data_IF_054987982998
#
_entry.id   IF_054987982998
#
_cell.length_a   1.000
_cell.length_b   1.000
_cell.length_c   1.000
_cell.angle_alpha   90.00
_cell.angle_beta   90.00
_cell.angle_gamma   90.00
#
_symmetry.space_group_name_H-M   'P 1'
#
loop_
_entity.id
_entity.type
_entity.pdbx_description
1 polymer ?
#
# COMPACT_ATOMS: atom_id res chain seq x y z
N UNK A 1 4.04 -39.67 -5.56
CA UNK A 1 4.98 -39.31 -4.58
C UNK A 1 5.23 -37.71 -3.80
N UNK A 2 4.44 -37.07 -4.20
CA UNK A 2 4.14 -35.62 -3.89
C UNK A 2 3.81 -35.45 -2.23
N UNK A 3 2.73 -36.24 -1.89
CA UNK A 3 1.55 -36.15 -0.87
C UNK A 3 2.92 -37.21 0.58
N UNK A 4 3.33 -37.97 0.45
CA UNK A 4 4.00 -38.20 1.34
C UNK A 4 5.13 -37.71 2.47
N UNK A 5 5.89 -36.99 1.05
CA UNK A 5 6.93 -35.85 1.35
C UNK A 5 6.35 -34.69 2.08
N UNK A 6 4.95 -34.54 1.92
CA UNK A 6 4.71 -32.95 2.06
C UNK A 6 4.30 -33.80 3.70
N UNK A 7 3.68 -34.52 4.03
CA UNK A 7 3.41 -35.08 5.44
C UNK A 7 4.87 -35.49 6.27
N UNK A 8 5.62 -36.02 5.93
CA UNK A 8 7.03 -36.41 6.52
C UNK A 8 7.24 -34.85 6.93
N UNK A 9 7.39 -34.08 5.97
CA UNK A 9 7.89 -32.79 6.10
C UNK A 9 7.30 -31.69 7.45
N UNK A 10 5.82 -31.95 7.41
CA UNK A 10 5.44 -31.07 7.95
C UNK A 10 5.97 -31.73 9.26
N UNK A 11 5.76 -33.35 10.26
CA UNK A 11 6.01 -34.11 11.13
C UNK A 11 8.10 -33.43 11.21
N UNK A 12 8.51 -33.65 10.46
CA UNK A 12 9.84 -33.21 10.94
C UNK A 12 10.24 -31.88 11.51
N UNK A 13 9.05 -30.62 10.64
CA UNK A 13 8.37 -29.46 11.18
C UNK A 13 8.38 -29.40 12.40
N UNK A 14 7.03 -30.37 13.08
CA UNK A 14 6.65 -30.45 14.44
C UNK A 14 7.81 -30.81 15.27
N UNK A 15 8.62 -31.57 15.02
CA UNK A 15 9.69 -31.72 15.70
C UNK A 15 11.03 -30.85 15.97
N UNK A 16 11.19 -30.01 14.96
CA UNK A 16 12.59 -29.15 15.29
C UNK A 16 11.87 -27.49 16.02
N UNK A 17 10.22 -27.45 16.41
CA UNK A 17 10.02 -26.38 17.05
C UNK A 17 9.85 -26.42 18.51
N UNK A 18 10.67 -27.55 19.07
CA UNK A 18 10.72 -28.15 19.95
C UNK A 18 12.27 -27.73 20.94
N UNK A 19 13.05 -27.09 19.65
CA UNK A 19 14.68 -27.23 20.14
C UNK A 19 15.36 -26.40 20.12
N UNK A 20 14.94 -24.84 19.78
CA UNK A 20 15.97 -24.02 19.84
C UNK A 20 15.69 -22.66 21.05
N UNK A 21 16.16 -23.41 22.00
CA UNK A 21 16.03 -22.11 22.93
C UNK A 21 17.58 -21.41 22.92
N UNK A 22 17.53 -20.56 22.38
CA UNK A 22 18.76 -19.36 22.45
C UNK A 22 19.24 -18.86 23.60
N UNK A 23 20.70 -18.98 23.35
CA UNK A 23 21.45 -18.11 24.42
C UNK A 23 21.28 -16.78 24.63
N UNK A 24 21.18 -16.39 26.08
CA UNK A 24 21.38 -15.02 26.48
C UNK A 24 20.01 -14.68 26.98
N UNK A 25 19.19 -14.84 26.86
CA UNK A 25 17.90 -14.21 27.49
C UNK A 25 17.49 -14.82 29.19
N UNK A 26 18.32 -14.52 29.96
CA UNK A 26 17.92 -14.37 31.67
C UNK A 26 16.16 -14.92 31.09
N UNK A 27 16.30 -16.36 32.14
CA UNK A 27 14.81 -16.58 31.57
C UNK A 27 13.58 -15.64 32.73
N UNK A 28 12.71 -15.92 32.43
CA UNK A 28 11.60 -15.07 33.02
C UNK A 28 11.93 -15.49 34.65
N UNK A 29 12.32 -16.76 34.75
CA UNK A 29 12.22 -17.22 36.58
C UNK A 29 13.72 -16.73 36.75
N UNK A 30 14.59 -16.94 36.26
CA UNK A 30 15.86 -16.28 36.92
C UNK A 30 15.66 -14.66 37.35
N UNK A 31 14.79 -14.24 36.40
CA UNK A 31 15.01 -12.19 36.63
C UNK A 31 13.73 -12.33 37.59
N UNK A 32 12.77 -13.25 37.87
CA UNK A 32 12.05 -13.02 39.21
C UNK A 32 12.44 -13.47 40.36
N UNK A 33 13.81 -14.12 40.33
CA UNK A 33 14.55 -14.43 41.54
C UNK A 33 15.44 -13.82 41.81
N UNK A 34 16.20 -13.07 40.93
CA UNK A 34 17.18 -11.88 41.51
C UNK A 34 15.79 -10.68 41.50
N UNK A 35 14.98 -10.51 41.64
CA UNK A 35 14.42 -9.63 42.11
C UNK A 35 13.47 -9.48 43.09
N UNK A 36 13.35 -11.40 43.35
CA UNK A 36 12.89 -11.27 44.55
C UNK A 36 13.76 -11.50 46.29
N UNK A 37 15.33 -11.56 45.87
CA UNK A 37 16.26 -11.33 46.56
C UNK A 37 16.24 -9.92 46.57
N UNK A 38 16.45 -9.06 45.85
CA UNK A 38 16.78 -7.24 45.78
C UNK A 38 15.52 -6.96 47.00
N UNK A 39 14.11 -7.92 46.76
CA UNK A 39 13.15 -7.23 47.87
C UNK A 39 13.11 -7.50 49.28
N UNK A 40 13.89 -8.64 49.14
CA UNK A 40 14.24 -9.35 50.83
C UNK A 40 15.43 -8.49 51.09
N UNK A 41 16.68 -7.87 50.56
CA UNK A 41 17.47 -7.18 51.00
C UNK A 41 16.90 -5.60 51.58
N UNK A 42 16.02 -4.92 50.53
CA UNK A 42 15.16 -3.72 50.73
C UNK A 42 14.32 -3.83 52.30
N UNK A 43 13.85 -5.21 52.21
CA UNK A 43 13.06 -5.25 53.71
C UNK A 43 13.56 -5.62 54.37
N UNK A 44 15.71 -5.84 54.77
CA UNK A 44 16.44 -5.76 55.81
C UNK A 44 16.66 -4.83 55.83
N UNK A 45 17.12 -3.84 55.17
CA UNK A 45 17.29 -2.52 55.31
C UNK A 45 16.65 -1.28 55.69
N UNK A 46 15.31 -1.88 55.66
CA UNK A 46 14.17 -1.22 56.07
C UNK A 46 13.89 -1.69 57.39
N UNK A 47 14.14 -2.74 57.92
CA UNK A 47 13.90 -3.05 59.56
C UNK A 47 14.58 -2.77 59.96
N UNK A 48 16.22 -2.33 59.49
CA UNK A 48 17.08 -1.99 60.48
C UNK A 48 17.25 -0.37 60.55
N UNK A 49 16.25 0.31 59.47
CA UNK A 49 16.93 1.67 59.41
C UNK A 49 16.25 2.54 60.64
N UNK A 50 16.29 3.15 61.03
CA UNK A 50 16.02 4.31 62.17
C UNK A 50 15.00 5.08 61.24
N UNK A 51 14.08 5.52 62.10
CA UNK A 51 13.23 6.40 60.85
C UNK A 51 13.73 7.90 61.33
N UNK A 52 13.69 9.08 60.67
CA UNK A 52 14.91 10.76 61.19
C UNK A 52 13.67 11.17 61.61
N UNK A 53 14.13 12.23 62.85
CA UNK A 53 13.59 12.84 63.47
C UNK A 53 12.94 14.33 62.52
N UNK A 54 11.54 14.52 62.45
CA UNK A 54 10.87 15.22 61.58
C UNK A 54 9.55 14.68 60.53
N UNK A 55 9.24 15.52 59.74
CA UNK A 55 8.19 15.28 58.57
C UNK A 55 9.13 14.40 57.40
N UNK A 56 8.87 13.41 56.91
CA UNK A 56 9.91 12.56 55.98
C UNK A 56 8.22 11.83 55.22
N UNK A 57 9.28 11.56 54.42
CA UNK A 57 8.24 10.42 53.44
C UNK A 57 9.05 8.50 54.13
N UNK A 58 8.76 7.93 54.10
CA UNK A 58 8.53 6.42 54.97
C UNK A 58 9.37 5.61 54.02
N UNK A 59 10.61 5.00 53.89
CA UNK A 59 10.77 4.13 53.61
C UNK A 59 9.96 2.26 52.92
N UNK A 60 10.33 2.68 51.85
CA UNK A 60 9.11 1.99 51.52
C UNK A 60 10.16 1.07 49.89
N UNK A 61 9.43 -0.17 49.23
CA UNK A 61 9.48 -0.60 48.54
C UNK A 61 8.91 -0.37 47.15
N UNK A 62 9.03 0.32 46.17
CA UNK A 62 7.38 0.02 45.26
C UNK A 62 7.51 -0.95 44.27
N UNK A 63 7.88 -1.97 44.40
CA UNK A 63 8.36 -3.29 43.95
C UNK A 63 9.23 -3.01 42.63
N UNK A 64 9.94 -1.54 42.98
CA UNK A 64 11.05 -1.73 41.50
C UNK A 64 12.42 -1.14 42.19
N UNK A 65 12.20 -0.62 43.21
CA UNK A 65 13.77 0.31 43.69
C UNK A 65 13.19 0.60 45.29
N UNK A 66 14.46 0.20 45.73
CA UNK A 66 14.29 0.47 47.46
C UNK A 66 14.50 2.09 47.57
N UNK A 67 13.32 2.25 48.40
CA UNK A 67 13.89 3.82 48.80
C UNK A 67 13.88 3.73 50.34
N UNK A 68 14.87 4.81 50.45
CA UNK A 68 15.11 4.86 52.17
C UNK A 68 14.15 5.99 52.72
N UNK A 69 14.27 6.55 54.31
CA UNK A 69 13.43 7.23 54.55
C UNK A 69 13.88 8.93 54.03
N UNK A 70 13.58 9.77 53.82
CA UNK A 70 13.68 11.00 52.63
C UNK A 70 13.00 12.29 53.70
N UNK A 71 13.78 13.35 53.40
CA UNK A 71 13.15 14.31 54.03
C UNK A 71 12.24 14.87 53.30
N UNK A 72 10.88 15.91 53.66
CA UNK A 72 10.53 16.40 52.98
C UNK A 72 10.33 17.29 51.87
N UNK A 73 10.12 17.82 51.09
CA UNK A 73 10.06 18.47 49.80
C UNK A 73 11.35 18.21 49.00
N UNK A 74 12.04 17.14 49.10
CA UNK A 74 13.32 16.73 48.44
C UNK A 74 13.01 15.21 47.57
N UNK A 75 13.85 15.32 46.55
CA UNK A 75 14.26 14.23 46.01
C UNK A 75 15.58 13.09 46.13
N UNK A 76 14.91 11.67 46.38
CA UNK A 76 15.37 10.99 47.02
C UNK A 76 16.06 10.33 45.42
N UNK A 77 17.19 9.78 45.72
CA UNK A 77 18.05 9.10 44.23
C UNK A 77 18.69 7.55 44.95
N UNK A 78 18.38 6.60 43.70
CA UNK A 78 18.87 5.08 44.63
C UNK A 78 19.43 4.96 43.23
N UNK A 79 20.53 3.91 43.41
CA UNK A 79 21.04 3.47 41.94
C UNK A 79 20.25 2.38 41.93
N UNK A 80 20.57 2.16 40.28
CA UNK A 80 19.89 1.26 39.05
C UNK A 80 19.65 0.21 39.69
N UNK A 81 18.57 -0.46 40.31
CA UNK A 81 18.55 -1.91 40.11
C UNK A 81 19.26 -3.16 40.20
N UNK A 82 20.19 -4.00 40.36
CA UNK A 82 21.22 -5.19 40.49
C UNK A 82 20.43 -6.17 40.04
N UNK A 83 19.16 -6.36 40.04
CA UNK A 83 18.33 -7.49 39.14
C UNK A 83 18.28 -7.25 37.96
N UNK A 84 18.23 -6.16 37.30
CA UNK A 84 18.25 -5.84 35.91
C UNK A 84 18.68 -6.51 35.00
N UNK A 85 18.73 -7.45 34.19
CA UNK A 85 19.42 -7.99 32.96
C UNK A 85 20.88 -7.05 32.70
N UNK A 86 20.54 -6.15 32.52
CA UNK A 86 21.32 -4.97 31.46
C UNK A 86 22.29 -3.62 32.71
N UNK A 87 21.87 -3.90 34.04
CA UNK A 87 22.54 -3.61 34.71
C UNK A 87 23.77 -3.11 34.77
N UNK A 88 25.00 -3.65 34.18
CA UNK A 88 26.10 -3.49 34.11
C UNK A 88 26.24 -1.97 32.79
N UNK A 89 25.20 -1.87 32.44
CA UNK A 89 25.12 -0.75 31.35
C UNK A 89 24.94 0.15 31.68
N UNK A 90 24.00 0.28 32.90
CA UNK A 90 23.26 1.32 33.72
C UNK A 90 23.63 1.36 34.93
N UNK A 91 25.06 0.79 35.57
CA UNK A 91 25.37 0.95 36.63
C UNK A 91 25.93 2.53 37.17
N UNK A 92 25.86 3.13 36.42
CA UNK A 92 26.31 4.59 37.24
C UNK A 92 25.16 5.33 37.42
N UNK A 93 24.09 4.75 36.74
CA UNK A 93 22.59 5.73 36.54
C UNK A 93 21.91 5.63 38.28
N UNK A 94 21.11 6.95 37.74
CA UNK A 94 19.88 6.64 39.19
C UNK A 94 18.38 6.65 38.65
N UNK A 95 17.48 6.13 39.72
CA UNK A 95 16.49 6.37 39.83
C UNK A 95 15.94 7.69 41.03
N UNK A 96 15.09 8.42 40.56
CA UNK A 96 14.77 9.28 41.32
C UNK A 96 12.95 9.65 41.26
N UNK A 97 13.12 9.87 42.69
CA UNK A 97 11.39 10.23 43.45
C UNK A 97 11.10 11.31 44.36
N UNK A 98 10.22 12.22 43.71
CA UNK A 98 10.11 13.19 44.70
C UNK A 98 9.53 12.90 45.82
N UNK A 99 9.70 13.60 47.23
CA UNK A 99 8.78 13.55 48.19
C UNK A 99 8.05 14.35 48.52
N UNK A 100 7.19 14.77 48.79
CA UNK A 100 6.37 15.55 48.78
C UNK A 100 6.62 17.06 50.30
N UNK A 101 5.85 18.12 49.70
CA UNK A 101 6.28 18.66 51.37
C UNK A 101 5.43 18.36 52.20
N UNK A 102 4.18 17.50 52.53
CA UNK A 102 3.22 16.68 53.08
C UNK A 102 3.73 15.42 53.59
N UNK A 103 4.97 14.79 53.09
CA UNK A 103 5.62 13.91 53.57
C UNK A 103 5.29 12.58 52.81
N UNK A 104 4.52 13.03 51.96
CA UNK A 104 3.80 12.00 51.16
C UNK A 104 4.75 11.37 49.74
N UNK A 105 5.03 10.19 49.41
CA UNK A 105 5.49 10.26 47.99
C UNK A 105 5.16 10.59 46.96
N UNK A 106 5.38 11.05 45.76
CA UNK A 106 4.91 11.38 44.76
C UNK A 106 4.39 10.18 43.82
N UNK A 107 3.47 10.14 43.10
CA UNK A 107 2.77 9.22 42.24
C UNK A 107 3.58 8.49 41.36
N UNK A 108 4.70 9.17 41.26
CA UNK A 108 5.97 8.62 39.95
C UNK A 108 7.66 8.88 40.22
N UNK A 109 7.82 7.57 39.89
CA UNK A 109 9.22 7.85 39.78
C UNK A 109 10.18 7.68 38.70
N UNK A 110 11.55 8.91 38.61
CA UNK A 110 11.97 9.04 37.29
C UNK A 110 12.60 7.80 37.34
N UNK A 111 12.99 6.66 36.11
CA UNK A 111 13.78 5.59 35.93
C UNK A 111 14.27 5.75 34.60
N UNK A 112 14.35 7.01 33.77
CA UNK A 112 14.69 7.41 32.67
C UNK A 112 16.45 6.62 32.22
N UNK A 113 17.25 6.47 33.21
CA UNK A 113 18.92 6.60 33.54
C UNK A 113 19.11 5.16 33.45
N UNK A 114 18.12 4.14 33.67
CA UNK A 114 18.04 2.78 34.21
C UNK A 114 17.13 1.91 32.78
N UNK A 115 16.86 2.62 32.00
CA UNK A 115 16.23 2.25 30.88
C UNK A 115 17.27 0.72 30.04
N UNK A 116 16.57 0.10 29.54
CA UNK A 116 17.42 -0.96 28.48
C UNK A 116 18.14 -0.15 26.96
N UNK A 117 19.31 0.49 27.19
CA UNK A 117 19.90 0.99 26.26
C UNK A 117 19.64 0.25 24.77
N UNK A 118 19.41 -1.39 24.70
CA UNK A 118 19.38 -1.82 23.64
C UNK A 118 18.30 -2.17 23.06
N UNK A 119 16.82 -1.78 24.05
CA UNK A 119 16.07 -2.31 23.70
C UNK A 119 15.25 -0.38 23.29
N UNK A 120 15.90 0.22 23.67
CA UNK A 120 15.82 1.57 23.30
C UNK A 120 16.98 2.09 21.81
N UNK A 121 17.13 1.55 21.70
CA UNK A 121 18.08 1.80 20.47
C UNK A 121 17.43 0.75 19.35
N UNK A 122 17.17 -0.76 19.52
CA UNK A 122 16.29 -1.37 18.55
C UNK A 122 15.20 -0.59 18.58
N UNK A 123 14.19 -0.31 19.53
CA UNK A 123 12.65 0.76 19.39
C UNK A 123 13.34 1.35 18.20
N UNK A 124 13.97 2.22 18.68
CA UNK A 124 14.53 3.59 17.77
C UNK A 124 14.89 3.59 16.73
N UNK A 125 15.80 2.50 16.07
CA UNK A 125 16.46 1.84 14.47
C UNK A 125 15.03 1.17 14.11
N UNK A 126 14.19 0.44 15.03
CA UNK A 126 12.50 -0.24 14.33
C UNK A 126 11.55 0.87 13.73
N UNK A 127 11.66 2.14 14.57
CA UNK A 127 11.00 3.67 14.03
C UNK A 127 11.56 4.41 13.08
N UNK A 128 12.59 4.67 13.07
CA UNK A 128 13.22 5.13 11.72
C UNK A 128 13.30 4.25 10.65
N UNK A 129 13.12 3.03 10.35
CA UNK A 129 13.04 2.22 9.58
C UNK A 129 11.83 2.07 9.20
N UNK A 130 10.21 2.18 9.94
CA UNK A 130 9.46 2.42 10.02
C UNK A 130 8.94 3.41 9.13
N UNK A 131 9.22 4.82 9.32
CA UNK A 131 8.95 5.85 8.95
C UNK A 131 9.54 6.34 7.76
N UNK A 132 11.23 5.61 7.75
CA UNK A 132 11.76 5.49 6.07
C UNK A 132 10.79 4.71 5.04
N UNK A 133 10.06 3.22 5.62
CA UNK A 133 8.92 2.93 4.64
C UNK A 133 7.81 3.83 4.27
N UNK A 134 7.06 4.12 5.47
CA UNK A 134 6.31 5.18 5.12
C UNK A 134 6.72 6.29 4.26
N UNK A 135 7.41 7.22 4.45
CA UNK A 135 8.26 7.80 3.57
C UNK A 135 7.70 7.17 1.78
N UNK A 136 8.47 6.21 1.82
CA UNK A 136 8.79 5.59 0.72
C UNK A 136 7.35 5.06 -0.21
N UNK A 137 6.87 4.58 0.48
CA UNK A 137 5.27 3.92 -0.09
C UNK A 137 4.75 5.37 -0.13
N UNK A 138 4.40 6.18 0.64
CA UNK A 138 3.34 7.45 0.94
C UNK A 138 4.30 8.08 -0.79
N UNK A 139 5.14 8.40 -1.33
CA UNK A 139 5.80 8.55 -2.17
C UNK A 139 5.17 8.04 -3.93
N UNK A 140 5.46 6.59 -3.44
CA UNK A 140 4.90 5.88 -4.56
C UNK A 140 3.04 5.65 -4.90
N UNK A 141 2.81 5.41 -3.59
CA UNK A 141 1.06 5.24 -3.85
C UNK A 141 1.09 7.04 -4.19
N UNK A 142 1.11 8.14 -4.01
CA UNK A 142 1.15 9.51 -4.48
C UNK A 142 1.70 9.64 -5.85
N UNK A 143 2.37 9.05 -6.72
CA UNK A 143 2.60 9.47 -7.81
C UNK A 143 1.78 8.35 -8.61
N UNK A 144 1.72 6.87 -7.94
CA UNK A 144 0.53 6.43 -8.71
C UNK A 144 -0.54 6.74 -8.70
N UNK A 145 -1.50 7.54 -7.90
CA UNK A 145 -2.42 7.96 -7.72
C UNK A 145 -2.31 9.28 -9.36
N UNK A 146 -2.04 9.81 -9.18
CA UNK A 146 -1.68 11.01 -10.31
C UNK A 146 -1.66 10.65 -11.13
N UNK A 147 -0.89 9.56 -11.82
CA UNK A 147 -0.69 9.08 -13.02
C UNK A 147 -1.95 7.96 -13.50
N UNK A 148 -2.52 7.58 -12.44
CA UNK A 148 -3.79 6.79 -12.43
C UNK A 148 -5.16 8.09 -13.16
N UNK A 149 -5.10 8.85 -12.67
CA UNK A 149 -5.76 9.80 -12.48
C UNK A 149 -6.00 10.42 -14.11
N UNK A 150 -4.71 10.68 -14.25
CA UNK A 150 -4.44 11.33 -15.87
C UNK A 150 -4.51 10.30 -16.75
N UNK A 151 -4.36 8.78 -16.89
CA UNK A 151 -4.30 7.50 -17.05
C UNK A 151 -6.31 7.84 -17.31
N UNK A 152 -6.72 7.55 -17.11
CA UNK A 152 -8.43 7.55 -16.92
C UNK A 152 -9.01 8.94 -17.65
N UNK A 153 -8.51 9.69 -17.13
CA UNK A 153 -9.21 10.98 -18.11
C UNK A 153 -8.65 11.20 -19.47
N UNK A 154 -7.24 10.49 -19.51
CA UNK A 154 -7.06 10.56 -21.28
C UNK A 154 -7.70 9.07 -21.58
N UNK A 155 -8.01 8.01 -20.92
CA UNK A 155 -8.76 7.08 -21.67
C UNK A 155 -10.38 7.33 -21.78
N UNK A 156 -10.72 8.53 -20.80
CA UNK A 156 -12.21 8.79 -20.48
C UNK A 156 -12.92 10.12 -21.67
N UNK A 157 -11.94 10.74 -21.66
CA UNK A 157 -12.25 12.32 -23.20
C UNK A 157 -12.01 11.19 -24.34
N UNK A 158 -11.25 10.28 -24.79
CA UNK A 158 -10.76 10.22 -25.85
C UNK A 158 -12.01 8.52 -26.66
N UNK A 159 -13.41 8.80 -26.81
CA UNK A 159 -14.61 8.31 -27.52
C UNK A 159 -14.37 6.88 -28.37
N UNK A 160 -12.94 7.68 -28.96
CA UNK A 160 -12.06 6.35 -29.79
C UNK A 160 -11.58 5.32 -29.40
N UNK A 161 -10.78 5.47 -28.56
CA UNK A 161 -10.51 4.50 -27.50
C UNK A 161 -11.24 3.21 -26.34
N UNK A 162 -12.65 3.79 -26.40
CA UNK A 162 -13.54 3.10 -25.92
C UNK A 162 -14.01 1.64 -26.35
N UNK A 163 -12.73 0.87 -25.72
CA UNK A 163 -13.53 -1.01 -26.57
C UNK A 163 -13.41 -1.46 -24.91
N UNK A 164 -13.70 -3.01 -24.94
CA UNK A 164 -13.86 -3.73 -23.91
C UNK A 164 -12.44 -4.09 -23.25
N UNK A 165 -11.35 -4.17 -23.25
CA UNK A 165 -10.47 -3.95 -23.16
C UNK A 165 -10.23 -2.87 -22.29
N UNK A 166 -10.52 -1.50 -22.97
CA UNK A 166 -10.26 -0.48 -22.02
C UNK A 166 -10.91 -0.14 -20.99
N UNK A 167 -12.17 -0.34 -21.12
CA UNK A 167 -13.15 -0.47 -20.33
C UNK A 167 -12.55 -0.96 -19.05
N UNK A 168 -11.99 -2.40 -19.16
CA UNK A 168 -11.42 -3.34 -18.22
C UNK A 168 -10.06 -2.81 -17.74
N UNK A 169 -9.33 -2.07 -18.34
CA UNK A 169 -8.46 -1.15 -17.89
C UNK A 169 -8.49 0.09 -17.02
N UNK A 170 -10.11 0.75 -17.26
CA UNK A 170 -10.10 1.85 -16.83
C UNK A 170 -10.97 1.60 -15.21
N UNK A 171 -11.63 0.07 -15.32
CA UNK A 171 -11.87 -0.41 -13.97
C UNK A 171 -10.64 -1.48 -12.73
N UNK A 172 -9.58 -1.25 -13.97
CA UNK A 172 -8.11 -1.82 -13.12
C UNK A 172 -7.72 -0.75 -12.25
N UNK A 173 -7.38 0.50 -13.15
CA UNK A 173 -6.56 1.76 -12.81
C UNK A 173 -7.66 2.53 -11.81
N UNK A 174 -9.04 2.01 -11.85
CA UNK A 174 -10.00 2.55 -10.89
C UNK A 174 -9.95 1.50 -9.23
N UNK A 175 -9.60 0.62 -9.37
CA UNK A 175 -9.16 -0.52 -8.52
C UNK A 175 -8.11 -0.09 -7.42
N UNK A 176 -6.99 0.36 -8.59
CA UNK A 176 -5.51 1.06 -7.90
C UNK A 176 -5.33 1.93 -7.28
N UNK A 177 -5.97 3.37 -7.93
CA UNK A 177 -6.56 4.76 -7.13
C UNK A 177 -7.24 4.16 -6.01
N UNK A 178 -8.35 3.18 -6.32
CA UNK A 178 -9.22 2.99 -4.76
C UNK A 178 -8.23 2.53 -3.57
N UNK A 179 -7.21 1.44 -3.83
CA UNK A 179 -6.39 1.23 -3.24
C UNK A 179 -5.28 2.37 -2.53
N UNK A 180 -5.03 3.38 -3.30
CA UNK A 180 -3.83 3.72 -2.95
C UNK A 180 -4.80 4.96 -2.04
N UNK A 181 -6.03 5.67 -2.65
CA UNK A 181 -6.92 6.71 -1.57
C UNK A 181 -6.89 5.55 -0.41
N UNK A 182 -7.23 4.79 -0.12
CA UNK A 182 -7.63 3.79 1.00
C UNK A 182 -6.18 3.82 1.68
N UNK A 183 -4.98 3.49 1.33
CA UNK A 183 -3.59 3.88 2.43
C UNK A 183 -3.52 4.61 2.90
N UNK A 184 -3.81 5.95 1.78
CA UNK A 184 -2.72 6.83 2.20
C UNK A 184 -4.37 8.14 3.22
N UNK A 185 -5.33 7.44 3.02
CA UNK A 185 -6.42 8.11 3.89
C UNK A 185 -6.33 7.26 5.59
N UNK A 186 -5.90 5.74 4.92
CA UNK A 186 -6.10 4.79 6.39
C UNK A 186 -4.84 5.65 7.65
N UNK A 187 -3.67 6.09 7.03
CA UNK A 187 -2.47 6.95 7.56
C UNK A 187 -2.62 8.04 8.17
N UNK A 188 -3.13 8.78 7.38
CA UNK A 188 -3.85 10.16 8.09
C UNK A 188 -4.36 10.16 9.55
N UNK A 189 -5.84 9.07 9.59
CA UNK A 189 -6.84 8.81 10.85
C UNK A 189 -5.97 7.72 11.36
N UNK A 190 -4.76 7.09 11.58
CA UNK A 190 -4.29 6.34 12.53
C UNK A 190 -3.76 7.68 13.45
N UNK A 191 -3.95 7.38 14.68
CA UNK A 191 -3.20 8.46 16.10
C UNK A 191 -1.74 7.78 15.69
N UNK A 192 -0.61 9.28 15.94
CA UNK A 192 0.53 9.08 15.60
C UNK A 192 0.95 8.31 17.01
N UNK A 193 2.07 7.21 16.37
CA UNK A 193 2.54 6.50 17.68
C UNK A 193 3.54 7.23 18.56
N UNK A 194 2.84 8.17 19.14
CA UNK A 194 3.61 9.24 19.79
C UNK A 194 3.39 9.09 21.00
N UNK A 195 3.75 9.20 23.10
CA UNK A 195 3.61 9.47 23.89
C UNK A 195 2.30 10.29 23.92
N UNK A 196 1.27 9.61 24.31
CA UNK A 196 0.07 10.47 24.47
C UNK A 196 0.49 11.84 25.11
N UNK A 197 0.87 12.97 24.94
CA UNK A 197 0.41 13.81 25.12
C UNK A 197 -1.07 14.32 25.79
N UNK A 198 -1.07 14.52 26.81
CA UNK A 198 -2.23 14.66 27.30
C UNK A 198 -3.50 15.96 27.06
N UNK A 199 -2.93 16.79 26.07
CA UNK A 199 -3.44 17.39 25.80
C UNK A 199 -3.84 17.79 24.51
N UNK A 200 -4.29 16.87 23.97
CA UNK A 200 -5.32 16.63 22.62
C UNK A 200 -6.36 16.42 23.20
N UNK A 201 -7.49 17.73 22.98
CA UNK A 201 -8.65 17.94 23.44
C UNK A 201 -9.58 16.36 22.70
N UNK A 202 -10.45 16.27 23.55
CA UNK A 202 -11.30 15.11 23.24
C UNK A 202 -12.78 15.22 21.91
N UNK A 203 -12.14 15.15 20.77
CA UNK A 203 -12.83 14.29 19.79
C UNK A 203 -13.65 13.52 20.72
N UNK A 204 -14.91 13.37 20.31
CA UNK A 204 -15.46 12.22 21.02
C UNK A 204 -15.42 10.56 20.59
N UNK A 205 -14.40 10.21 21.40
CA UNK A 205 -13.20 9.36 20.93
C UNK A 205 -14.00 8.09 20.08
N UNK A 206 -15.43 8.15 20.13
CA UNK A 206 -16.45 7.05 19.56
C UNK A 206 -16.21 7.62 17.70
N UNK A 207 -16.37 8.70 17.21
CA UNK A 207 -16.36 9.38 15.92
C UNK A 207 -14.96 8.64 15.21
N UNK A 208 -14.18 8.96 16.14
CA UNK A 208 -12.50 8.88 15.73
C UNK A 208 -12.55 7.51 15.90
N UNK A 209 -12.73 6.43 16.57
CA UNK A 209 -12.82 5.42 16.41
C UNK A 209 -13.55 4.47 15.55
N UNK A 210 -14.55 5.50 15.09
CA UNK A 210 -15.69 4.96 13.79
C UNK A 210 -14.66 5.03 12.42
N UNK A 211 -14.70 6.64 12.24
CA UNK A 211 -14.04 6.72 11.42
C UNK A 211 -12.57 5.73 10.89
N UNK A 212 -11.66 5.36 11.60
CA UNK A 212 -10.40 4.65 12.09
C UNK A 212 -10.80 3.37 11.73
N UNK A 213 -11.84 3.16 12.17
CA UNK A 213 -12.96 1.34 11.66
C UNK A 213 -13.22 1.45 10.17
N UNK A 214 -13.94 2.46 10.13
CA UNK A 214 -14.32 1.96 8.47
C UNK A 214 -13.20 2.70 7.16
N UNK A 215 -11.91 3.44 7.87
CA UNK A 215 -10.62 3.24 6.93
C UNK A 215 -9.98 1.65 6.54
N UNK A 216 -10.06 1.55 7.89
CA UNK A 216 -9.50 0.04 8.14
C UNK A 216 -10.19 -0.87 7.22
N UNK A 217 -11.62 -0.88 7.17
CA UNK A 217 -12.59 -1.92 6.64
C UNK A 217 -12.69 -1.65 4.92
N UNK A 218 -12.47 0.12 4.46
CA UNK A 218 -12.08 0.65 3.60
C UNK A 218 -10.73 0.02 2.60
N UNK A 219 -9.92 -0.06 3.52
CA UNK A 219 -8.39 -0.41 3.06
C UNK A 219 -8.39 -1.73 2.53
N UNK A 220 -9.09 -2.71 3.61
CA UNK A 220 -9.13 -4.14 3.12
C UNK A 220 -9.95 -4.44 1.67
N UNK A 221 -10.94 -4.03 1.73
CA UNK A 221 -11.74 -3.94 0.48
C UNK A 221 -11.15 -3.29 -0.99
N UNK A 222 -10.19 -2.44 -0.70
CA UNK A 222 -9.90 -1.88 -2.13
C UNK A 222 -8.34 -2.67 -2.34
N UNK A 223 -7.95 -3.10 -0.96
CA UNK A 223 -6.88 -4.30 -1.32
C UNK A 223 -7.25 -5.34 -2.46
N UNK A 224 -8.63 -6.08 -1.67
CA UNK A 224 -9.15 -7.00 -2.27
C UNK A 224 -9.60 -6.73 -4.03
N UNK A 225 -10.42 -5.62 -4.09
CA UNK A 225 -10.52 -5.54 -5.46
C UNK A 225 -9.30 -5.22 -6.34
N UNK A 226 -8.53 -4.36 -5.76
CA UNK A 226 -6.84 -4.71 -6.81
C UNK A 226 -6.79 -5.89 -7.45
N UNK A 227 -6.54 -6.79 -5.94
CA UNK A 227 -6.42 -8.09 -6.48
C UNK A 227 -7.18 -8.90 -7.39
N UNK A 228 -8.39 -8.99 -7.42
CA UNK A 228 -9.62 -9.82 -8.22
C UNK A 228 -10.33 -8.90 -9.44
N UNK A 229 -9.08 -7.84 -9.52
CA UNK A 229 -8.88 -6.87 -10.84
C UNK A 229 -8.33 -7.36 -11.69
N UNK A 230 -6.99 -7.63 -10.88
CA UNK A 230 -5.42 -8.08 -11.64
C UNK A 230 -6.29 -9.69 -12.30
N UNK A 231 -6.96 -10.24 -11.60
CA UNK A 231 -7.06 -11.71 -11.57
C UNK A 231 -8.59 -11.46 -13.26
N UNK A 232 -9.65 -10.47 -13.06
CA UNK A 232 -10.13 -10.35 -14.13
C UNK A 232 -9.51 -9.90 -15.26
N UNK A 233 -8.52 -9.29 -15.40
CA UNK A 233 -7.49 -8.66 -16.44
C UNK A 233 -6.71 -10.14 -17.12
N UNK A 234 -6.29 -10.81 -15.94
CA UNK A 234 -5.60 -12.11 -16.76
C UNK A 234 -6.56 -13.31 -17.23
N UNK A 235 -7.41 -13.27 -16.68
CA UNK A 235 -8.24 -14.24 -17.40
C UNK A 235 -9.37 -13.57 -18.88
N UNK A 236 -9.10 -12.24 -18.57
CA UNK A 236 -9.90 -11.54 -20.00
C UNK A 236 -8.63 -12.41 -20.62
N UNK A 237 -7.33 -11.74 -20.60
CA UNK A 237 -6.00 -12.04 -21.53
C UNK A 237 -6.37 -13.08 -22.05
N UNK A 238 -6.00 -14.74 -20.72
CA UNK A 238 -6.24 -15.79 -21.20
C UNK A 238 -7.28 -16.23 -22.27
N UNK A 239 -8.25 -15.58 -21.70
CA UNK A 239 -10.04 -15.88 -23.07
C UNK A 239 -9.74 -15.62 -24.42
N UNK A 240 -8.86 -14.30 -24.51
CA UNK A 240 -8.13 -12.99 -25.40
C UNK A 240 -7.66 -13.92 -26.82
N UNK A 241 -6.20 -14.79 -25.95
CA UNK A 241 -5.48 -15.51 -26.58
C UNK A 241 -5.69 -17.34 -26.39
N UNK A 242 -6.31 -17.77 -26.00
CA UNK A 242 -6.92 -19.23 -26.30
C UNK A 242 -7.48 -19.61 -26.70
N UNK A 243 -9.22 -18.59 -26.14
CA UNK A 243 -10.04 -18.91 -26.83
C UNK A 243 -10.63 -17.73 -28.26
N UNK A 244 -10.00 -18.15 -28.78
CA UNK A 244 -10.08 -17.51 -30.62
C UNK A 244 -11.85 -17.78 -31.21
N UNK A 245 -12.48 -16.91 -31.01
CA UNK A 245 -13.62 -16.63 -32.15
C UNK A 245 -14.71 -17.13 -31.28
N UNK A 246 -14.44 -16.79 -29.86
CA UNK A 246 -15.75 -17.11 -28.66
C UNK A 246 -16.53 -15.62 -28.61
N UNK A 247 -18.09 -15.42 -28.71
CA UNK A 247 -18.84 -13.65 -28.80
C UNK A 247 -18.26 -12.90 -27.13
N UNK A 248 -17.40 -12.09 -27.08
CA UNK A 248 -17.40 -11.12 -26.32
C UNK A 248 -18.61 -10.23 -25.86
N UNK A 249 -19.61 -10.40 -26.40
CA UNK A 249 -20.53 -9.06 -26.40
C UNK A 249 -21.64 -9.57 -24.93
N UNK A 250 -21.07 -10.67 -24.07
CA UNK A 250 -22.39 -10.76 -23.66
C UNK A 250 -21.29 -11.06 -21.57
N UNK A 251 -20.20 -11.20 -22.04
CA UNK A 251 -19.05 -11.56 -20.69
C UNK A 251 -19.17 -10.11 -19.93
N UNK A 252 -19.10 -9.27 -19.93
CA UNK A 252 -18.51 -8.05 -19.64
C UNK A 252 -19.03 -7.77 -18.10
N UNK A 253 -20.38 -7.91 -18.32
CA UNK A 253 -21.01 -7.86 -16.62
C UNK A 253 -20.70 -8.83 -15.67
N UNK A 254 -20.46 -10.33 -16.07
CA UNK A 254 -20.27 -11.31 -15.19
C UNK A 254 -18.08 -10.75 -14.58
N UNK A 255 -17.65 -10.14 -15.42
CA UNK A 255 -16.13 -9.59 -15.04
C UNK A 255 -16.56 -8.18 -13.88
N UNK A 256 -17.32 -7.37 -14.61
CA UNK A 256 -17.63 -7.12 -13.22
C UNK A 256 -18.27 -7.25 -12.21
N UNK A 257 -19.21 -7.91 -12.29
CA UNK A 257 -19.69 -8.39 -11.06
C UNK A 257 -18.55 -9.44 -10.00
N UNK A 258 -17.49 -10.42 -10.68
CA UNK A 258 -16.26 -10.77 -10.37
C UNK A 258 -15.32 -9.74 -10.18
N UNK A 259 -14.90 -8.50 -10.20
CA UNK A 259 -13.80 -7.56 -9.79
C UNK A 259 -14.36 -6.70 -8.38
N UNK A 260 -15.27 -6.38 -8.65
CA UNK A 260 -16.41 -5.47 -7.57
C UNK A 260 -17.03 -6.38 -6.52
N UNK A 261 -17.72 -7.64 -7.05
CA UNK A 261 -18.20 -8.33 -5.61
C UNK A 261 -17.45 -9.34 -5.09
N UNK A 262 -16.87 -10.16 -5.81
CA UNK A 262 -15.49 -10.95 -4.64
C UNK A 262 -14.80 -10.38 -3.81
N UNK A 263 -14.26 -9.20 -3.74
CA UNK A 263 -13.93 -8.77 -2.45
C UNK A 263 -14.63 -8.28 -1.52
N UNK A 264 -15.94 -8.06 -1.55
CA UNK A 264 -17.06 -7.88 -1.19
C UNK A 264 -17.61 -8.89 -0.04
N UNK A 265 -17.81 -10.27 -0.66
CA UNK A 265 -18.22 -11.52 -0.62
C UNK A 265 -17.24 -11.83 0.39
N UNK A 266 -15.82 -11.52 0.59
CA UNK A 266 -15.01 -11.88 1.67
C UNK A 266 -14.86 -11.08 3.18
N UNK A 267 -14.64 -9.70 2.81
CA UNK A 267 -14.43 -8.97 3.69
C UNK A 267 -15.52 -8.35 4.84
N UNK A 268 -17.12 -8.93 4.10
CA UNK A 268 -17.97 -8.53 4.75
C UNK A 268 -18.47 -9.99 5.87
N UNK A 269 -17.99 -11.27 5.50
CA UNK A 269 -17.77 -12.37 6.86
C UNK A 269 -16.60 -11.62 7.83
N UNK A 270 -15.24 -11.26 7.33
CA UNK A 270 -14.26 -10.71 8.55
C UNK A 270 -14.87 -9.72 8.95
N UNK A 271 -14.96 -8.66 8.25
CA UNK A 271 -15.95 -7.47 9.24
C UNK A 271 -16.70 -8.38 10.25
N UNK A 272 -17.83 -9.43 10.15
CA UNK A 272 -18.75 -9.84 11.34
C UNK A 272 -17.93 -10.13 12.33
N UNK A 273 -16.95 -11.31 11.44
CA UNK A 273 -16.43 -12.05 12.66
C UNK A 273 -15.41 -11.35 13.98
N UNK A 274 -14.64 -10.09 12.90
CA UNK A 274 -13.96 -8.98 13.85
C UNK A 274 -14.68 -8.06 14.70
N UNK A 275 -16.03 -8.03 14.33
CA UNK A 275 -16.83 -7.11 15.24
C UNK A 275 -17.53 -7.87 16.41
N UNK A 276 -17.72 -8.80 16.55
CA UNK A 276 -18.18 -9.72 17.03
C UNK A 276 -17.33 -10.77 18.10
N UNK A 277 -16.11 -10.65 17.74
CA UNK A 277 -14.94 -11.62 18.55
C UNK A 277 -13.61 -10.50 19.08
N UNK A 278 -13.68 -9.56 18.54
CA UNK A 278 -12.23 -8.14 19.07
C UNK A 278 -12.41 -7.34 18.71
N UNK A 279 -13.60 -6.33 19.36
CA UNK A 279 -13.98 -4.89 18.89
C UNK A 279 -13.13 -3.85 19.42
N UNK A 280 -11.45 -4.17 19.51
CA UNK A 280 -10.62 -3.09 20.39
C UNK A 280 -10.38 -2.73 19.42
N UNK A 281 -9.98 -1.21 19.79
CA UNK A 281 -8.85 0.04 18.66
C UNK A 281 -9.76 0.35 17.19
N UNK A 282 -8.76 0.42 16.68
CA UNK A 282 -8.77 0.82 15.36
C UNK A 282 -8.66 -0.76 14.11
N UNK A 283 -9.36 -1.74 14.96
CA UNK A 283 -8.95 -3.07 14.33
C UNK A 283 -7.68 -3.56 13.65
N UNK A 284 -6.30 -2.88 13.79
CA UNK A 284 -5.04 -2.55 13.35
C UNK A 284 -3.88 -4.01 14.19
N UNK A 285 -4.31 -3.93 15.28
CA UNK A 285 -3.61 -5.37 16.25
C UNK A 285 -4.72 -6.51 15.99
N UNK A 286 -4.11 -7.76 15.15
CA UNK A 286 -4.32 -8.77 14.74
C UNK A 286 -3.53 -10.19 15.99
N UNK A 287 -4.45 -9.89 17.07
CA UNK A 287 -3.87 -10.98 18.44
C UNK A 287 -4.41 -12.64 17.84
N UNK A 288 -5.04 -12.22 17.40
CA UNK A 288 -6.09 -13.99 16.29
C UNK A 288 -5.73 -14.14 15.16
N UNK A 289 -4.11 -15.10 15.05
CA UNK A 289 -4.09 -15.21 13.88
C UNK A 289 -5.33 -15.60 12.91
N UNK A 290 -5.93 -16.62 13.01
CA UNK A 290 -7.21 -16.99 12.56
C UNK A 290 -7.99 -15.99 11.76
N UNK A 291 -8.44 -15.27 12.43
CA UNK A 291 -9.22 -13.80 12.08
C UNK A 291 -8.86 -13.38 11.17
N UNK A 292 -7.43 -12.76 10.88
CA UNK A 292 -6.27 -12.35 9.93
C UNK A 292 -6.36 -13.72 8.37
N UNK A 293 -6.41 -14.68 8.67
CA UNK A 293 -6.40 -15.82 7.96
C UNK A 293 -8.04 -15.65 6.71
N UNK A 294 -8.63 -15.51 7.42
CA UNK A 294 -9.83 -15.47 6.62
C UNK A 294 -10.22 -14.33 5.52
N UNK A 295 -9.35 -13.26 6.12
CA UNK A 295 -9.05 -12.09 4.76
C UNK A 295 -7.74 -12.59 3.70
N UNK A 296 -6.95 -12.99 4.19
CA UNK A 296 -5.90 -13.61 3.60
C UNK A 296 -5.59 -14.70 1.97
N UNK A 297 -6.63 -15.74 3.18
CA UNK A 297 -6.22 -17.22 2.30
C UNK A 297 -6.89 -16.73 0.88
N UNK A 298 -8.36 -15.90 0.63
CA UNK A 298 -8.61 -15.54 -0.46
C UNK A 298 -8.25 -15.00 -1.45
N UNK A 299 -7.23 -14.17 -0.87
CA UNK A 299 -6.25 -12.69 -1.74
C UNK A 299 -4.97 -14.14 -1.96
N UNK A 300 -4.41 -14.90 -1.40
CA UNK A 300 -3.18 -16.06 -1.78
C UNK A 300 -3.48 -16.44 -3.04
N UNK A 301 -5.40 -17.19 -2.81
CA UNK A 301 -5.83 -18.22 -3.82
C UNK A 301 -5.71 -17.06 -4.99
N UNK A 302 -6.33 -16.00 -4.66
CA UNK A 302 -6.50 -15.31 -6.11
C UNK A 302 -4.71 -15.00 -7.13
N UNK A 303 -4.15 -14.90 -6.19
CA UNK A 303 -2.50 -14.75 -6.51
C UNK A 303 -1.70 -15.81 -7.11
N UNK A 304 -2.27 -17.15 -6.85
CA UNK A 304 -1.80 -18.62 -7.40
C UNK A 304 -2.43 -18.35 -8.03
N UNK A 305 -3.76 -18.50 -8.57
CA UNK A 305 -4.63 -18.23 -9.86
C UNK A 305 -3.75 -17.29 -10.82
N UNK A 306 -3.50 -15.74 -10.47
CA UNK A 306 -3.29 -15.10 -11.33
C UNK A 306 -1.66 -15.74 -12.14
N UNK A 307 -0.64 -16.32 -10.64
CA UNK A 307 0.34 -17.15 -11.41
C UNK A 307 0.32 -18.27 -12.10
N UNK A 308 -0.39 -19.05 -11.86
CA UNK A 308 -1.09 -20.13 -13.09
C UNK A 308 -1.43 -19.19 -14.37
N UNK A 309 -1.69 -18.25 -14.22
CA UNK A 309 -2.25 -18.02 -15.56
C UNK A 309 -1.11 -17.01 -16.39
N UNK A 310 -0.83 -16.57 -15.60
CA UNK A 310 0.93 -15.86 -16.13
C UNK A 310 1.78 -16.88 -16.66
N UNK A 311 2.19 -18.13 -15.84
CA UNK A 311 2.80 -19.34 -16.71
C UNK A 311 1.88 -19.96 -17.81
N UNK A 312 1.14 -19.84 -17.85
CA UNK A 312 0.21 -20.46 -19.44
C UNK A 312 0.61 -19.49 -20.58
N UNK A 313 0.20 -18.22 -20.34
CA UNK A 313 0.39 -16.72 -21.38
C UNK A 313 1.73 -16.60 -21.81
N UNK A 314 2.77 -16.64 -20.92
CA UNK A 314 4.10 -17.07 -20.82
C UNK A 314 4.36 -17.96 -21.71
N UNK A 315 3.74 -19.56 -21.36
CA UNK A 315 3.96 -20.66 -22.59
C UNK A 315 3.44 -20.11 -23.54
N UNK A 316 2.53 -19.86 -23.99
CA UNK A 316 2.02 -19.21 -25.29
C UNK A 316 2.67 -18.22 -26.30
N UNK A 317 3.21 -17.09 -25.59
CA UNK A 317 4.12 -16.01 -25.89
C UNK A 317 5.31 -16.43 -26.35
N UNK A 318 6.01 -17.54 -25.69
CA UNK A 318 7.25 -18.25 -26.04
C UNK A 318 6.85 -18.94 -27.38
N UNK A 319 5.78 -20.09 -27.38
CA UNK A 319 5.86 -20.52 -28.49
C UNK A 319 5.32 -19.94 -29.41
N UNK A 320 4.58 -18.71 -29.51
CA UNK A 320 4.18 -17.82 -30.38
C UNK A 320 5.69 -17.32 -31.44
N UNK A 321 6.36 -16.67 -30.31
CA UNK A 321 7.37 -16.53 -30.59
C UNK A 321 8.98 -17.15 -31.11
N UNK A 322 8.34 -18.41 -30.67
CA UNK A 322 9.45 -19.32 -31.45
C UNK A 322 9.25 -19.88 -32.53
N UNK A 323 7.92 -19.43 -33.55
CA UNK A 323 7.51 -19.87 -34.55
C UNK A 323 7.74 -18.67 -35.41
N UNK A 324 7.34 -17.62 -34.95
CA UNK A 324 7.68 -16.77 -35.77
C UNK A 324 9.46 -15.98 -36.20
N UNK A 325 10.20 -16.61 -34.91
CA UNK A 325 11.93 -15.77 -35.00
C UNK A 325 12.65 -17.07 -34.91
N UNK A 326 13.03 -18.11 -34.86
CA UNK A 326 13.84 -19.09 -35.02
C UNK A 326 15.13 -18.43 -35.22
N UNK A 327 15.28 -17.14 -35.48
CA UNK A 327 17.16 -17.19 -36.25
C UNK A 327 17.31 -15.30 -35.85
N UNK A 328 16.70 -14.79 -34.66
CA UNK A 328 17.40 -13.95 -34.65
C UNK A 328 17.22 -13.77 -32.92
N UNK A 329 19.17 -13.30 -32.40
CA UNK A 329 18.75 -12.90 -30.89
C UNK A 329 18.09 -11.85 -30.00
N UNK A 330 17.48 -11.04 -31.36
CA UNK A 330 16.45 -10.37 -30.50
C UNK A 330 15.16 -11.21 -29.73
N UNK A 331 15.28 -12.38 -30.24
CA UNK A 331 13.82 -13.34 -28.98
C UNK A 331 14.02 -12.91 -27.92
N UNK A 332 15.28 -13.18 -27.54
CA UNK A 332 15.47 -13.13 -25.45
C UNK A 332 15.27 -11.81 -25.34
N UNK A 333 15.97 -10.52 -26.15
CA UNK A 333 15.36 -9.28 -25.46
C UNK A 333 13.50 -9.09 -25.58
N UNK A 334 12.90 -9.23 -26.72
CA UNK A 334 11.72 -9.17 -26.72
C UNK A 334 10.61 -10.18 -25.81
N UNK A 335 11.30 -11.19 -25.87
CA UNK A 335 10.67 -11.84 -24.52
C UNK A 335 11.02 -11.05 -22.84
N UNK A 336 12.40 -11.24 -22.72
CA UNK A 336 12.13 -10.13 -21.35
C UNK A 336 11.49 -9.37 -20.91
N UNK A 337 11.56 -7.93 -22.09
CA UNK A 337 10.86 -7.10 -22.11
C UNK A 337 9.54 -7.67 -21.67
N UNK A 338 8.77 -8.65 -22.94
CA UNK A 338 7.07 -8.84 -22.35
C UNK A 338 7.02 -9.42 -21.09
N UNK A 339 8.16 -9.93 -20.65
CA UNK A 339 7.91 -10.93 -18.76
C UNK A 339 8.09 -9.83 -18.41
N UNK A 340 9.26 -9.27 -18.37
CA UNK A 340 9.29 -7.99 -17.23
C UNK A 340 7.92 -6.77 -16.94
N UNK A 341 7.53 -6.22 -17.96
CA UNK A 341 6.16 -5.95 -18.39
C UNK A 341 5.08 -6.63 -17.36
N UNK A 342 4.87 -8.13 -17.94
CA UNK A 342 3.71 -8.67 -17.09
C UNK A 342 3.75 -9.07 -15.64
N UNK A 343 5.06 -9.32 -15.16
CA UNK A 343 5.22 -9.75 -13.78
C UNK A 343 4.65 -8.81 -12.77
N UNK A 344 4.66 -6.95 -13.77
CA UNK A 344 4.04 -6.25 -12.20
C UNK A 344 2.34 -6.42 -12.46
N UNK A 345 2.68 -6.86 -13.79
CA UNK A 345 1.12 -6.69 -14.29
C UNK A 345 0.16 -7.64 -13.46
N UNK A 346 0.54 -8.70 -13.29
CA UNK A 346 -0.20 -9.97 -12.74
C UNK A 346 -0.06 -9.91 -11.39
N UNK A 347 0.77 -9.81 -10.78
CA UNK A 347 1.03 -8.77 -8.77
C UNK A 347 1.91 -10.43 -9.37
N UNK A 348 2.40 -11.04 -9.73
CA UNK A 348 3.38 -11.96 -9.88
C UNK A 348 4.65 -12.22 -8.50
N UNK A 349 5.25 -10.69 -8.15
CA UNK A 349 6.04 -10.23 -7.16
C UNK A 349 5.23 -10.38 -5.60
N UNK A 350 4.28 -10.90 -5.78
CA UNK A 350 3.89 -10.88 -4.44
C UNK A 350 3.78 -12.57 -4.30
N UNK A 351 3.35 -13.32 -5.44
CA UNK A 351 3.78 -15.14 -5.07
C UNK A 351 5.34 -15.37 -5.00
N UNK A 352 6.29 -14.37 -4.93
CA UNK A 352 7.72 -14.53 -4.85
C UNK A 352 7.97 -14.48 -3.46
N UNK A 353 7.70 -13.82 -2.74
CA UNK A 353 7.28 -13.20 -1.20
C UNK A 353 6.28 -14.16 -0.23
N UNK A 354 5.21 -14.27 -0.76
CA UNK A 354 3.84 -15.00 -0.09
C UNK A 354 4.88 -16.31 0.67
N UNK A 355 5.54 -16.87 0.54
CA UNK A 355 6.27 -18.24 1.28
C UNK A 355 7.30 -17.96 1.91
N UNK A 356 8.08 -17.32 1.49
CA UNK A 356 9.50 -17.03 2.50
C UNK A 356 9.54 -16.22 3.65
N UNK A 357 8.99 -16.03 4.50
CA UNK A 357 8.93 -14.96 5.79
C UNK A 357 7.73 -15.69 6.42
N UNK A 358 8.03 -16.65 6.90
CA UNK A 358 7.14 -16.72 8.86
C UNK A 358 8.48 -17.10 9.27
N UNK A 359 9.36 -17.98 9.02
CA UNK A 359 10.52 -18.90 10.24
C UNK A 359 11.94 -18.95 9.67
N UNK A 360 12.00 -18.75 8.22
CA UNK A 360 13.81 -19.05 8.27
C UNK A 360 14.97 -17.41 8.23
N UNK A 361 13.85 -16.19 8.61
CA UNK A 361 14.52 -14.90 8.01
C UNK A 361 14.76 -14.17 9.57
N UNK A 362 16.00 -14.20 10.01
CA UNK A 362 16.19 -13.21 11.32
C UNK A 362 16.22 -12.07 10.25
N UNK A 363 16.07 -11.03 11.86
CA UNK A 363 15.78 -9.73 11.46
C UNK A 363 16.19 -8.70 10.08
N UNK A 364 17.07 -8.77 9.56
CA UNK A 364 17.62 -7.84 8.19
C UNK A 364 16.67 -8.47 6.91
N UNK A 365 16.81 -9.80 6.76
CA UNK A 365 16.10 -10.20 5.31
C UNK A 365 15.06 -9.85 5.14
N UNK A 366 14.01 -9.80 6.80
CA UNK A 366 13.00 -9.99 6.71
C UNK A 366 12.63 -8.38 6.51
N UNK A 367 13.52 -7.33 7.08
CA UNK A 367 13.53 -6.21 6.37
C UNK A 367 13.54 -6.00 5.48
N UNK A 368 14.40 -5.81 4.41
CA UNK A 368 14.88 -6.11 3.27
C UNK A 368 13.65 -6.71 2.05
N UNK A 369 12.57 -7.72 2.98
CA UNK A 369 11.91 -8.09 2.19
C UNK A 369 10.61 -7.47 2.15
N UNK A 370 10.49 -6.91 3.08
CA UNK A 370 9.16 -5.91 3.81
C UNK A 370 9.21 -4.69 3.10
N UNK A 371 10.68 -4.10 2.54
CA UNK A 371 11.45 -3.11 2.08
C UNK A 371 10.36 -2.90 0.35
N UNK A 372 10.95 -4.59 0.11
CA UNK A 372 11.24 -4.40 -1.03
C UNK A 372 9.39 -4.57 -1.85
N UNK A 373 8.70 -5.64 -0.98
CA UNK A 373 7.41 -5.28 -0.82
C UNK A 373 6.63 -4.35 -1.39
N UNK A 374 7.02 -3.82 0.10
CA UNK A 374 6.09 -2.31 0.20
C UNK A 374 6.51 -2.13 -0.90
N UNK A 375 7.48 -1.28 -1.69
CA UNK A 375 8.05 -0.29 -2.77
C UNK A 375 7.74 -0.73 -4.05
N UNK A 376 7.52 -2.26 -4.31
CA UNK A 376 7.31 -2.95 -5.59
C UNK A 376 5.49 -2.80 -5.71
N UNK A 377 4.70 -2.37 -4.55
CA UNK A 377 3.43 -2.75 -4.16
C UNK A 377 2.33 -1.10 -4.48
N UNK A 378 3.50 -0.38 -3.89
CA UNK A 378 3.29 1.18 -4.02
C UNK A 378 3.48 1.77 -5.56
N UNK A 379 4.58 1.56 -6.02
CA UNK A 379 4.84 1.28 -7.40
C UNK A 379 3.89 0.62 -8.39
N UNK A 380 3.28 -0.42 -8.30
CA UNK A 380 2.43 -1.20 -9.26
C UNK A 380 1.87 -0.44 -10.01
N UNK A 381 0.84 0.62 -9.47
CA UNK A 381 0.10 1.31 -10.26
C UNK A 381 0.35 2.28 -11.01
N UNK A 382 1.39 3.05 -10.58
CA UNK A 382 2.43 3.76 -11.65
C UNK A 382 3.05 3.28 -12.85
N UNK A 383 3.63 2.02 -12.29
CA UNK A 383 4.25 1.14 -13.60
C UNK A 383 2.60 0.62 -14.85
N UNK A 384 1.89 0.05 -13.65
CA UNK A 384 0.54 -0.19 -15.09
C UNK A 384 0.14 0.64 -15.69
N UNK A 385 0.16 1.74 -15.25
CA UNK A 385 -0.55 3.07 -15.99
C UNK A 385 0.23 3.39 -16.76
N UNK A 386 1.75 3.07 -16.82
CA UNK A 386 2.42 4.19 -18.15
C UNK A 386 2.42 2.58 -19.25
N UNK A 387 2.54 1.29 -18.76
CA UNK A 387 2.80 0.35 -19.69
C UNK A 387 1.39 0.46 -20.40
N UNK A 388 0.10 0.04 -20.21
CA UNK A 388 -1.13 1.01 -20.99
C UNK A 388 -1.59 1.86 -21.17
N UNK A 389 -1.37 2.92 -20.86
CA UNK A 389 -1.69 4.16 -21.42
C UNK A 389 -0.64 5.02 -21.87
N UNK A 390 0.22 4.88 -21.19
CA UNK A 390 1.62 6.20 -21.73
C UNK A 390 2.46 5.38 -22.74
N UNK A 391 2.77 4.68 -22.79
CA UNK A 391 3.70 3.81 -23.54
C UNK A 391 3.06 2.92 -24.98
N UNK A 392 1.27 2.57 -24.33
CA UNK A 392 0.32 2.52 -25.92
C UNK A 392 0.72 3.52 -27.47
N UNK A 393 0.87 2.62 -28.14
CA UNK A 393 0.78 3.44 -29.69
C UNK A 393 -0.41 3.79 -29.93
N UNK A 394 -1.68 2.75 -29.67
CA UNK A 394 -2.82 3.80 -29.85
C UNK A 394 -3.29 4.99 -29.21
N UNK A 395 -2.69 4.91 -27.88
CA UNK A 395 -3.27 6.37 -27.21
C UNK A 395 -2.60 7.26 -27.48
N UNK A 396 -0.74 7.26 -27.67
CA UNK A 396 -0.13 8.06 -28.04
C UNK A 396 -0.67 8.31 -29.79
N UNK A 397 -1.32 7.81 -30.69
CA UNK A 397 -2.02 8.12 -31.71
C UNK A 397 -2.71 8.96 -31.77
N UNK A 398 -3.84 8.50 -30.72
CA UNK A 398 -5.42 9.35 -30.19
C UNK A 398 -4.91 10.76 -30.12
N UNK A 399 -3.88 10.86 -29.17
CA UNK A 399 -3.64 12.27 -28.21
C UNK A 399 -2.72 12.77 -29.22
N UNK A 400 -1.69 12.47 -30.56
CA UNK A 400 -1.32 12.84 -31.41
C UNK A 400 -2.49 13.76 -32.38
N UNK A 401 -3.31 12.77 -32.67
CA UNK A 401 -4.38 13.21 -33.81
C UNK A 401 -5.17 14.42 -32.81
N UNK A 402 -6.01 13.93 -31.68
CA UNK A 402 -6.51 15.44 -30.97
C UNK A 402 -5.91 16.22 -30.89
N UNK A 403 -4.62 16.48 -30.35
CA UNK A 403 -3.80 17.95 -30.45
C UNK A 403 -3.58 18.68 -31.72
N UNK A 404 -3.33 18.05 -32.97
CA UNK A 404 -3.54 18.71 -34.61
C UNK A 404 -4.80 19.12 -34.54
N UNK A 405 -5.58 18.08 -34.23
CA UNK A 405 -7.37 19.00 -34.38
C UNK A 405 -7.59 20.16 -33.56
N UNK A 406 -6.95 20.01 -31.86
CA UNK A 406 -6.62 21.54 -31.47
C UNK A 406 -6.25 22.66 -31.98
N UNK A 407 -5.00 22.01 -32.93
CA UNK A 407 -4.01 23.33 -33.42
C UNK A 407 -4.88 23.71 -34.45
N UNK A 408 -5.18 22.96 -35.35
CA UNK A 408 -6.10 23.37 -36.51
C UNK A 408 -7.33 24.65 -36.14
N UNK A 409 -7.93 23.96 -34.84
CA UNK A 409 -9.23 24.85 -34.61
C UNK A 409 -8.73 25.70 -34.35
N UNK A 410 -7.66 26.25 -33.39
CA UNK A 410 -7.24 26.99 -33.08
C UNK A 410 -6.30 28.42 -33.72
N UNK A 411 -5.68 27.72 -34.79
CA UNK A 411 -5.29 28.52 -35.89
C UNK A 411 -6.80 29.15 -36.76
N UNK A 412 -7.67 28.55 -36.79
CA UNK A 412 -9.02 28.88 -37.68
C UNK A 412 -9.26 29.83 -37.30
N UNK A 413 -9.52 29.43 -35.88
CA UNK A 413 -10.15 30.95 -34.55
C UNK A 413 -9.24 31.95 -34.58
N UNK A 414 -8.36 31.94 -34.88
CA UNK A 414 -7.22 32.90 -34.98
C UNK A 414 -7.21 33.94 -36.43
N UNK A 415 -7.56 32.94 -37.55
CA UNK A 415 -7.73 33.59 -39.05
C UNK A 415 -9.41 34.62 -38.89
N UNK A 416 -10.25 33.92 -37.98
CA UNK A 416 -12.01 34.93 -38.39
C UNK A 416 -11.70 36.67 -38.05
N UNK A 417 -12.22 37.20 -39.04
CA UNK A 417 -11.93 38.47 -38.59
C UNK A 417 -12.77 38.86 -37.53
N UNK A 418 -12.58 39.89 -36.44
CA UNK A 418 -13.61 40.87 -35.36
C UNK A 418 -14.43 40.87 -36.23
N UNK A 419 -15.72 40.89 -36.04
CA UNK A 419 -17.45 41.68 -36.72
C UNK A 419 -16.31 43.09 -36.37
N UNK A 420 -16.25 43.47 -38.00
CA UNK A 420 -16.67 44.68 -38.47
C UNK A 420 -17.78 45.74 -37.66
N UNK A 421 -17.05 46.46 -36.77
CA UNK A 421 -18.05 47.52 -35.90
C UNK A 421 -18.98 47.93 -36.88
N UNK A 422 -20.78 47.83 -36.70
CA UNK A 422 -21.58 48.08 -38.48
C UNK A 422 -21.05 49.62 -38.20
N UNK A 423 -20.76 50.00 -39.29
CA UNK A 423 -20.87 51.66 -39.23
C UNK A 423 -22.45 51.23 -40.02
N UNK A 424 -23.00 52.07 -39.32
CA UNK A 424 -24.74 52.58 -39.52
C UNK A 424 -24.82 52.52 -40.99
N UNK A 425 -25.99 52.03 -41.46
CA UNK A 425 -26.19 52.33 -42.77
C UNK A 425 -26.33 53.99 -42.81
N UNK A 426 -25.21 54.59 -43.88
CA UNK A 426 -25.45 55.74 -44.99
C UNK A 426 -26.69 54.86 -45.76
N UNK A 427 -27.69 55.79 -46.18
CA UNK A 427 -28.59 55.80 -46.74
C UNK A 427 -28.35 55.55 -48.08
N UNK A 428 -28.52 54.88 -48.98
CA UNK A 428 -28.19 54.23 -50.27
C UNK A 428 -29.53 54.78 -51.34
N UNK A 429 -29.38 55.91 -51.67
CA UNK A 429 -30.36 56.47 -52.94
C UNK A 429 -30.64 55.36 -54.13
N UNK A 430 -31.66 54.91 -54.30
CA UNK A 430 -32.54 53.88 -55.34
C UNK A 430 -32.25 54.50 -56.69
N UNK A 431 -31.30 53.72 -57.47
CA UNK A 431 -31.33 54.15 -59.00
C UNK A 431 -31.16 52.62 -59.95
N UNK A 432 -32.55 51.99 -59.93
CA UNK A 432 -32.94 50.99 -61.22
C UNK A 432 -31.12 50.64 -62.23
N UNK A 433 -30.97 49.27 -62.49
CA UNK A 433 -30.70 49.20 -63.51
C UNK A 433 -31.09 47.09 -63.51
N UNK A 434 -32.74 47.00 -63.40
CA UNK A 434 -32.29 45.33 -64.15
C UNK A 434 -31.36 45.31 -65.61
N UNK A 435 -30.65 44.20 -65.42
CA UNK A 435 -30.53 42.91 -66.32
C UNK A 435 -29.18 42.13 -66.19
N UNK A 436 -29.75 40.57 -65.87
CA UNK A 436 -30.41 40.14 -66.16
C UNK A 436 -29.11 39.11 -67.47
N UNK A 437 -28.70 37.85 -66.80
CA UNK A 437 -28.56 36.37 -67.56
C UNK A 437 -27.63 36.25 -69.14
N UNK A 438 -26.40 35.64 -68.50
CA UNK A 438 -25.88 34.37 -69.31
C UNK A 438 -24.56 34.30 -68.73
N UNK A 439 -24.79 32.78 -68.12
CA UNK A 439 -24.59 31.29 -68.68
C UNK A 439 -23.33 31.21 -69.79
N UNK A 440 -22.65 30.34 -69.54
CA UNK A 440 -21.55 30.39 -70.27
C UNK A 440 -19.89 29.27 -69.60
N UNK A 441 -20.26 27.40 -70.40
CA UNK A 441 -19.19 27.05 -70.51
C UNK A 441 -18.41 26.57 -68.95
N UNK A 442 -18.59 25.19 -68.82
CA UNK A 442 -17.79 23.69 -69.21
C UNK A 442 -16.38 24.16 -69.20
N UNK A 443 -15.68 23.25 -67.79
CA UNK A 443 -14.59 22.00 -67.85
C UNK A 443 -13.05 22.37 -68.42
N UNK A 444 -12.46 21.31 -68.68
CA UNK A 444 -11.85 20.67 -67.49
C UNK A 444 -11.40 20.20 -65.92
N UNK A 445 -11.32 18.60 -65.49
CA UNK A 445 -10.90 17.87 -64.62
C UNK A 445 -9.11 18.02 -65.00
N UNK A 446 -7.72 18.18 -64.10
CA UNK A 446 -6.93 17.54 -64.36
C UNK A 446 -6.66 17.29 -63.07
N UNK A 447 -6.69 15.87 -63.22
CA UNK A 447 -6.17 14.23 -62.18
C UNK A 447 -4.86 14.59 -61.99
N UNK A 448 -4.56 15.26 -60.83
CA UNK A 448 -2.75 14.89 -60.54
C UNK A 448 -3.04 14.22 -59.06
N UNK A 449 -2.47 12.54 -59.34
CA UNK A 449 -2.46 11.40 -58.72
C UNK A 449 -1.29 11.60 -58.01
N UNK A 450 -0.89 11.29 -56.51
CA UNK A 450 -0.31 11.73 -55.27
C UNK A 450 -0.30 10.08 -54.95
N UNK A 451 0.62 9.33 -55.07
CA UNK A 451 0.69 7.75 -54.09
C UNK A 451 0.37 7.74 -53.65
N UNK A 452 0.08 7.49 -51.89
CA UNK A 452 0.28 7.33 -50.25
C UNK A 452 -0.62 6.61 -49.67
N UNK A 453 0.20 5.77 -49.15
CA UNK A 453 -0.11 4.90 -47.86
C UNK A 453 -1.41 4.03 -48.22
N UNK A 454 -0.57 2.45 -48.18
CA UNK A 454 -1.64 1.19 -47.37
C UNK A 454 -2.56 1.58 -45.70
N UNK A 455 -3.43 1.05 -46.31
CA UNK A 455 -4.44 1.03 -45.43
C UNK A 455 -3.97 -0.05 -44.91
N UNK A 456 -3.66 -0.05 -43.77
CA UNK A 456 -3.62 -1.33 -42.22
C UNK A 456 -4.88 -0.97 -41.32
N UNK A 457 -5.87 -2.19 -41.93
CA UNK A 457 -7.19 -2.28 -41.78
C UNK A 457 -6.99 -2.93 -40.38
N UNK A 458 -7.52 -2.17 -39.29
CA UNK A 458 -7.63 -1.92 -38.23
C UNK A 458 -8.73 -2.83 -37.64
N UNK A 459 -8.56 -4.35 -37.18
CA UNK A 459 -9.77 -4.90 -36.87
C UNK A 459 -10.15 -5.15 -35.28
N UNK A 460 -11.05 -4.44 -35.04
CA UNK A 460 -11.96 -3.61 -33.81
C UNK A 460 -12.55 -5.03 -33.21
#
# INVERSE_FOLDING_TARGET
MPLRLLLLLLWLWGLQWAETDSEGQTTTGELYQRWEHYGQECQKMLETTEPPSGLACNGSFDMYACWNYTAANTTARVSCPWYLPWFRQVSAGFVFRQCGSDGQWGSWRDHTQCENPEKNGAFQDQTLILERLQIMYTVGYSLSLTTLLLALLILSLFRRLHCTRNYIHMNLFTSFMLRAAAILTRDQLLPPLGPYTGDQAPTPWNQALAACRTAQIMTQYCVGANYTWLLVEGVYLHHLLVIVGRSEKGHFRCYLLLGWGAPALFVIPWVIVRYLRENTQCWERNEVKAIWWIIRTPILITILINFLIFIRILGILVSKLRTRQMRCPDYRLRLARSTLTLVPLLGVHEVVFAPVTEEQVEGSLRFAKLAFEIFLSSFQGFLVSVLYCFINKEVQSEIRQGWRHRRLRLSLQEQRPRPHQELAPRAVPLSSACREAAVGNALPSGMLHVPGDEVLESYC
#
